data_IF_130045583724
#
_entry.id   IF_130045583724
#
_cell.length_a   1.000
_cell.length_b   1.000
_cell.length_c   1.000
_cell.angle_alpha   90.00
_cell.angle_beta   90.00
_cell.angle_gamma   90.00
#
_symmetry.space_group_name_H-M   'P 1'
#
loop_
_entity.id
_entity.type
_entity.pdbx_description
1 polymer ?
#
# COMPACT_ATOMS: atom_id res chain seq x y z
N UNK A 1 -6.99 -11.36 -43.11
CA UNK A 1 -7.47 -12.46 -43.13
C UNK A 1 -7.76 -12.94 -41.57
N UNK A 2 -9.10 -12.88 -41.18
CA UNK A 2 -9.71 -12.80 -40.02
C UNK A 2 -9.71 -14.11 -39.48
N UNK A 3 -8.48 -15.07 -39.19
CA UNK A 3 -8.55 -16.44 -38.16
C UNK A 3 -9.27 -16.31 -36.95
N UNK A 4 -10.46 -15.89 -36.96
CA UNK A 4 -10.94 -16.10 -35.39
C UNK A 4 -11.27 -17.96 -34.59
N UNK A 5 -10.30 -17.24 -33.35
CA UNK A 5 -10.22 -18.53 -32.79
C UNK A 5 -12.16 -19.33 -32.53
N UNK A 6 -11.83 -20.11 -32.55
CA UNK A 6 -13.19 -21.04 -32.88
C UNK A 6 -12.64 -22.45 -31.84
N UNK A 7 -13.34 -22.45 -30.71
CA UNK A 7 -13.67 -23.02 -29.49
C UNK A 7 -13.89 -24.30 -29.91
N UNK A 8 -13.29 -25.63 -29.63
CA UNK A 8 -13.62 -26.81 -30.14
C UNK A 8 -14.20 -27.67 -29.04
N UNK A 9 -15.10 -28.61 -29.23
CA UNK A 9 -15.50 -28.73 -27.79
C UNK A 9 -15.02 -30.39 -27.15
N UNK A 10 -14.10 -30.41 -28.39
CA UNK A 10 -12.96 -31.32 -27.13
C UNK A 10 -11.82 -30.72 -26.32
N UNK A 11 -11.43 -29.23 -26.40
CA UNK A 11 -10.92 -28.40 -25.54
C UNK A 11 -11.72 -28.01 -24.04
N UNK A 12 -13.10 -28.80 -23.66
CA UNK A 12 -13.60 -28.59 -22.76
C UNK A 12 -13.66 -30.08 -22.14
N UNK A 13 -13.18 -31.12 -21.84
CA UNK A 13 -13.53 -32.49 -21.53
C UNK A 13 -14.72 -32.50 -20.51
N UNK A 14 -14.62 -31.71 -19.70
CA UNK A 14 -15.87 -31.57 -18.39
C UNK A 14 -17.20 -31.31 -18.99
N UNK A 15 -17.25 -30.35 -20.37
CA UNK A 15 -19.07 -30.41 -20.64
C UNK A 15 -19.81 -31.40 -21.56
N UNK A 16 -18.37 -32.53 -22.00
CA UNK A 16 -18.91 -34.23 -22.65
C UNK A 16 -20.04 -34.55 -21.17
N UNK A 17 -19.07 -34.69 -19.85
CA UNK A 17 -19.57 -35.42 -18.99
C UNK A 17 -21.62 -34.20 -18.16
N UNK A 18 -20.72 -33.31 -17.87
CA UNK A 18 -21.85 -32.56 -17.90
C UNK A 18 -23.29 -32.44 -19.06
N UNK A 19 -23.02 -32.63 -20.39
CA UNK A 19 -24.10 -32.45 -21.06
C UNK A 19 -24.55 -34.12 -20.59
N UNK A 20 -24.07 -34.98 -20.72
CA UNK A 20 -24.56 -36.28 -21.26
C UNK A 20 -25.50 -36.47 -19.67
N UNK A 21 -24.66 -36.44 -18.72
CA UNK A 21 -25.85 -36.29 -17.17
C UNK A 21 -26.98 -35.58 -17.48
N UNK A 22 -26.85 -34.15 -18.19
CA UNK A 22 -27.91 -33.31 -18.38
C UNK A 22 -29.14 -33.94 -19.28
N UNK A 23 -28.41 -34.47 -20.30
CA UNK A 23 -29.44 -35.41 -21.21
C UNK A 23 -30.15 -36.42 -20.58
N UNK A 24 -29.57 -37.02 -19.82
CA UNK A 24 -30.47 -38.44 -18.99
C UNK A 24 -31.43 -37.77 -17.96
N UNK A 25 -31.08 -36.39 -17.11
CA UNK A 25 -31.79 -35.64 -16.46
C UNK A 25 -32.98 -34.78 -17.32
N UNK A 26 -32.64 -34.50 -18.54
CA UNK A 26 -34.04 -34.21 -19.53
C UNK A 26 -34.56 -35.22 -19.59
N UNK A 27 -34.42 -36.78 -20.43
CA UNK A 27 -35.32 -37.50 -20.80
C UNK A 27 -35.87 -38.10 -19.48
N UNK A 28 -35.56 -38.19 -18.08
CA UNK A 28 -35.99 -38.13 -16.77
C UNK A 28 -36.79 -36.86 -16.61
N UNK A 29 -37.07 -35.78 -16.94
CA UNK A 29 -37.95 -34.32 -16.77
C UNK A 29 -38.99 -34.38 -18.04
N UNK A 30 -38.95 -35.59 -18.97
CA UNK A 30 -40.32 -35.23 -20.38
C UNK A 30 -41.32 -35.05 -19.35
N UNK A 31 -41.44 -35.12 -18.21
CA UNK A 31 -42.51 -35.65 -17.38
C UNK A 31 -42.86 -34.26 -16.50
N UNK A 32 -43.60 -33.26 -16.63
CA UNK A 32 -43.87 -31.81 -15.99
C UNK A 32 -42.96 -31.11 -16.02
N UNK A 33 -42.91 -30.12 -17.41
CA UNK A 33 -42.31 -28.35 -17.53
C UNK A 33 -43.36 -28.04 -16.18
N UNK A 34 -42.44 -27.67 -15.02
CA UNK A 34 -42.62 -26.77 -14.01
C UNK A 34 -41.81 -25.86 -14.09
N UNK A 35 -42.26 -24.86 -14.66
CA UNK A 35 -42.30 -23.39 -14.71
C UNK A 35 -41.83 -22.65 -12.98
N UNK A 36 -40.59 -22.13 -12.87
CA UNK A 36 -40.12 -22.20 -11.37
C UNK A 36 -40.88 -20.78 -11.27
N UNK A 37 -41.96 -20.85 -10.51
CA UNK A 37 -42.82 -19.94 -9.82
C UNK A 37 -42.44 -19.59 -8.45
N UNK A 38 -42.12 -18.10 -8.24
CA UNK A 38 -42.06 -17.68 -7.17
C UNK A 38 -43.44 -16.99 -6.65
N UNK A 39 -43.37 -17.86 -5.58
CA UNK A 39 -44.43 -17.85 -4.51
C UNK A 39 -43.85 -17.85 -3.09
N UNK A 40 -44.33 -17.06 -2.78
CA UNK A 40 -43.79 -16.51 -1.03
C UNK A 40 -42.55 -16.26 -1.36
N UNK A 41 -41.56 -15.94 -2.07
CA UNK A 41 -40.21 -15.68 -2.24
C UNK A 41 -39.42 -17.18 -2.07
N UNK A 42 -39.97 -18.52 -1.88
CA UNK A 42 -39.06 -19.55 -2.03
C UNK A 42 -39.31 -19.95 -3.54
N UNK A 43 -37.94 -20.24 -3.85
CA UNK A 43 -37.60 -20.77 -5.31
C UNK A 43 -37.90 -22.25 -4.92
N UNK A 44 -39.27 -22.72 -5.63
CA UNK A 44 -39.49 -24.44 -5.46
C UNK A 44 -38.53 -24.95 -7.46
N UNK A 45 -38.34 -26.19 -7.35
CA UNK A 45 -37.78 -26.88 -8.28
C UNK A 45 -36.15 -26.04 -8.87
N UNK A 46 -35.45 -26.26 -8.31
CA UNK A 46 -33.84 -25.87 -8.76
C UNK A 46 -33.65 -27.40 -8.74
N UNK A 47 -33.00 -27.92 -9.50
CA UNK A 47 -32.27 -29.79 -9.91
C UNK A 47 -31.27 -29.63 -8.43
N UNK A 48 -31.14 -30.66 -8.14
CA UNK A 48 -30.32 -30.95 -7.06
C UNK A 48 -28.92 -30.81 -7.00
N UNK A 49 -28.32 -30.94 -8.40
CA UNK A 49 -27.32 -31.13 -9.21
C UNK A 49 -26.84 -29.60 -9.21
N UNK A 50 -27.70 -28.42 -8.92
CA UNK A 50 -27.18 -27.32 -8.95
C UNK A 50 -27.55 -26.36 -7.53
N UNK A 51 -27.86 -27.27 -6.97
CA UNK A 51 -27.66 -26.98 -5.37
C UNK A 51 -26.58 -27.02 -5.02
N UNK A 52 -26.84 -28.38 -4.57
CA UNK A 52 -24.89 -28.89 -3.92
C UNK A 52 -24.21 -29.24 -4.85
N UNK A 53 -23.69 -28.61 -6.22
CA UNK A 53 -22.47 -28.91 -6.65
C UNK A 53 -21.54 -27.73 -6.48
N UNK A 54 -20.31 -28.05 -6.38
CA UNK A 54 -19.28 -27.01 -6.64
C UNK A 54 -18.93 -25.73 -6.94
N UNK A 55 -19.82 -26.05 -8.45
CA UNK A 55 -19.90 -24.75 -8.97
C UNK A 55 -21.35 -24.14 -9.32
N UNK A 56 -22.40 -24.84 -8.07
CA UNK A 56 -23.93 -24.75 -8.16
C UNK A 56 -24.19 -23.60 -7.19
N UNK A 57 -25.49 -23.15 -7.20
CA UNK A 57 -25.99 -21.99 -6.03
C UNK A 57 -25.24 -22.37 -4.85
N UNK A 58 -25.02 -23.43 -4.07
CA UNK A 58 -24.41 -23.17 -2.82
C UNK A 58 -22.88 -22.86 -2.53
N UNK A 59 -21.97 -22.63 -3.67
CA UNK A 59 -20.83 -22.35 -4.37
C UNK A 59 -20.55 -21.19 -4.10
N UNK A 60 -22.02 -20.53 -5.10
CA UNK A 60 -22.21 -19.36 -5.66
C UNK A 60 -22.58 -18.04 -4.34
N UNK A 61 -23.40 -19.03 -3.58
CA UNK A 61 -23.84 -18.09 -2.11
C UNK A 61 -22.92 -18.06 -1.41
N UNK A 62 -22.12 -19.01 -0.62
CA UNK A 62 -20.67 -19.36 -0.63
C UNK A 62 -19.40 -18.24 -0.58
N UNK A 63 -19.67 -17.84 -2.26
CA UNK A 63 -18.59 -16.76 -2.65
C UNK A 63 -19.36 -15.43 -2.14
N UNK A 64 -20.66 -15.40 -2.60
CA UNK A 64 -20.97 -13.81 -2.45
C UNK A 64 -21.02 -13.64 -0.77
N UNK A 65 -21.33 -14.62 0.23
CA UNK A 65 -21.13 -14.32 1.95
C UNK A 65 -19.76 -14.33 2.11
N UNK A 66 -18.98 -14.89 1.01
CA UNK A 66 -17.31 -14.53 1.33
C UNK A 66 -16.76 -13.00 1.19
N UNK A 67 -17.92 -12.44 -0.22
CA UNK A 67 -17.10 -11.65 -0.62
C UNK A 67 -17.77 -9.99 0.41
N UNK A 68 -18.48 -10.02 1.33
CA UNK A 68 -19.30 -9.10 2.41
C UNK A 68 -17.75 -8.55 3.27
N UNK A 69 -17.07 -10.26 3.30
CA UNK A 69 -15.95 -9.98 4.41
C UNK A 69 -14.83 -9.31 3.90
N UNK A 70 -14.37 -10.24 2.52
CA UNK A 70 -13.59 -9.43 1.66
C UNK A 70 -13.94 -8.78 0.63
N UNK A 71 -15.15 -7.76 0.25
CA UNK A 71 -15.17 -6.72 -0.74
C UNK A 71 -14.98 -5.17 0.54
N UNK A 72 -15.20 -5.81 1.64
CA UNK A 72 -14.64 -4.51 2.87
C UNK A 72 -13.21 -4.31 3.25
N UNK A 73 -12.64 -5.60 2.81
CA UNK A 73 -10.87 -5.19 3.28
C UNK A 73 -10.08 -5.70 1.64
N UNK A 74 -10.56 -5.98 0.96
CA UNK A 74 -9.60 -6.00 -0.43
C UNK A 74 -10.26 -5.43 -1.47
N UNK A 75 -9.43 -4.32 -1.46
CA UNK A 75 -9.20 -2.96 -2.74
C UNK A 75 -8.30 -3.72 -3.45
N UNK A 76 -7.84 -4.84 -3.30
CA UNK A 76 -7.07 -5.59 -4.14
C UNK A 76 -8.15 -6.13 -5.51
N UNK A 77 -9.24 -6.53 -5.51
CA UNK A 77 -10.41 -7.12 -5.91
C UNK A 77 -11.31 -6.42 -7.06
N UNK A 78 -11.45 -5.24 -6.61
CA UNK A 78 -12.41 -4.52 -6.43
C UNK A 78 -12.14 -3.21 -7.80
N UNK A 79 -11.00 -2.63 -7.44
CA UNK A 79 -11.04 -1.04 -8.15
C UNK A 79 -9.79 -1.31 -9.73
N UNK A 80 -10.80 -1.50 -10.55
CA UNK A 80 -10.08 -1.37 -12.02
C UNK A 80 -9.07 0.17 -11.69
N UNK A 81 -9.53 1.03 -11.02
CA UNK A 81 -8.69 2.42 -11.35
C UNK A 81 -7.13 2.02 -10.77
N UNK A 82 -7.24 1.08 -9.61
CA UNK A 82 -6.22 1.08 -9.01
C UNK A 82 -5.21 0.14 -9.78
N UNK A 83 -5.67 -0.65 -10.70
CA UNK A 83 -4.81 -1.46 -11.39
C UNK A 83 -4.16 -0.38 -12.85
N UNK A 84 -5.09 0.17 -13.21
CA UNK A 84 -4.88 1.22 -14.41
C UNK A 84 -3.64 2.49 -14.17
N UNK A 85 -3.99 2.81 -12.81
CA UNK A 85 -3.01 3.90 -12.36
C UNK A 85 -1.69 3.26 -12.50
N UNK A 86 -1.55 2.00 -11.55
CA UNK A 86 0.01 1.12 -11.43
C UNK A 86 0.31 1.34 -13.07
N UNK A 87 -0.48 0.58 -13.73
CA UNK A 87 0.09 0.00 -15.09
C UNK A 87 0.56 1.03 -16.24
N UNK A 88 0.29 2.69 -15.42
CA UNK A 88 0.44 3.61 -16.90
C UNK A 88 2.37 3.77 -16.01
N UNK A 89 2.70 4.11 -15.22
CA UNK A 89 4.16 3.79 -14.69
C UNK A 89 5.05 2.77 -14.96
N UNK A 90 6.11 2.72 -15.65
CA UNK A 90 6.79 1.61 -15.66
C UNK A 90 7.73 1.25 -14.52
N UNK A 91 7.15 2.27 -13.31
CA UNK A 91 8.04 1.71 -11.63
C UNK A 91 6.88 1.64 -11.37
N UNK A 92 5.92 0.59 -11.47
CA UNK A 92 5.23 0.03 -10.06
C UNK A 92 5.84 -0.95 -9.63
N UNK A 93 5.87 -0.72 -8.15
CA UNK A 93 6.24 -1.65 -7.44
C UNK A 93 5.41 -2.73 -7.42
N UNK A 94 5.79 -3.48 -6.90
CA UNK A 94 5.29 -5.43 -6.80
C UNK A 94 4.14 -5.17 -6.29
N UNK A 95 3.36 -6.74 -6.74
CA UNK A 95 1.82 -6.80 -6.42
C UNK A 95 1.65 -6.21 -4.94
N UNK A 96 2.34 -6.18 -3.69
CA UNK A 96 1.91 -5.92 -2.68
C UNK A 96 2.61 -4.37 -2.01
N UNK A 97 3.26 -3.80 -2.98
CA UNK A 97 3.75 -2.49 -2.44
C UNK A 97 2.60 -1.28 -3.05
N UNK A 98 2.35 -0.72 -1.79
CA UNK A 98 1.38 0.51 -1.67
C UNK A 98 1.16 1.57 -1.93
N UNK A 99 2.67 2.10 -2.39
CA UNK A 99 4.04 2.82 -2.41
C UNK A 99 4.42 2.76 -4.15
N UNK A 100 4.98 3.66 -5.07
CA UNK A 100 5.64 3.90 -5.72
C UNK A 100 7.24 2.83 -5.32
N UNK A 101 7.82 2.39 -6.21
CA UNK A 101 9.31 2.12 -6.07
C UNK A 101 9.59 3.40 -5.74
N UNK A 102 11.01 3.41 -4.66
CA UNK A 102 11.78 4.75 -4.68
C UNK A 102 13.02 4.52 -5.33
N UNK A 103 13.79 6.14 -5.93
CA UNK A 103 14.55 6.23 -6.92
C UNK A 103 15.75 5.13 -6.18
N UNK A 104 16.06 5.11 -4.82
CA UNK A 104 17.34 4.52 -4.74
C UNK A 104 17.12 2.73 -5.18
N UNK A 105 16.05 2.06 -5.30
CA UNK A 105 15.54 0.50 -5.22
C UNK A 105 15.26 -0.02 -6.61
N UNK A 106 15.72 1.30 -7.77
CA UNK A 106 16.13 1.57 -9.09
C UNK A 106 17.42 0.56 -9.37
N UNK A 107 17.55 -0.25 -9.76
CA UNK A 107 19.07 -0.55 -10.48
C UNK A 107 18.83 0.21 -12.20
N UNK A 108 19.44 1.21 -11.85
CA UNK A 108 20.42 1.88 -12.80
C UNK A 108 22.07 1.19 -13.01
N UNK A 109 22.23 1.43 -14.18
CA UNK A 109 23.54 0.77 -15.19
C UNK A 109 24.22 2.53 -15.31
N UNK A 110 24.46 2.63 -14.09
CA UNK A 110 25.88 3.83 -13.62
C UNK A 110 27.26 2.93 -13.87
N UNK A 111 28.23 4.28 -14.33
CA UNK A 111 29.36 3.49 -15.24
C UNK A 111 30.09 2.77 -14.31
N UNK A 112 31.11 2.02 -13.73
CA UNK A 112 31.77 1.24 -13.15
C UNK A 112 32.50 2.36 -12.26
N UNK A 113 33.20 3.61 -12.47
CA UNK A 113 33.56 4.42 -11.76
C UNK A 113 32.90 5.04 -10.68
N UNK A 114 31.94 5.06 -10.50
CA UNK A 114 30.61 5.44 -9.28
C UNK A 114 30.23 4.44 -8.75
N UNK A 115 30.93 2.73 -8.83
CA UNK A 115 30.45 1.38 -8.00
C UNK A 115 31.45 1.83 -6.40
N UNK A 116 31.70 2.93 -6.27
CA UNK A 116 33.04 2.95 -5.30
C UNK A 116 32.86 1.79 -4.25
N UNK A 117 31.15 1.40 -3.80
CA UNK A 117 31.60 0.91 -2.54
C UNK A 117 31.86 -0.71 -3.00
N UNK A 118 32.15 -1.16 -4.35
CA UNK A 118 33.01 -2.13 -4.77
C UNK A 118 34.29 -2.06 -5.36
N UNK A 119 34.54 -0.87 -5.65
CA UNK A 119 36.00 -0.70 -5.61
C UNK A 119 36.49 -0.41 -4.13
N UNK A 120 36.14 0.28 -3.26
CA UNK A 120 36.39 0.50 -2.00
C UNK A 120 36.55 -1.07 -0.71
N UNK A 121 35.87 -2.09 -1.25
CA UNK A 121 36.32 -3.38 -0.63
C UNK A 121 35.73 -2.58 0.58
N UNK A 122 34.79 -2.08 1.12
CA UNK A 122 34.60 -1.96 2.50
C UNK A 122 35.16 -1.31 3.50
N UNK A 123 36.30 -0.69 2.46
CA UNK A 123 37.11 0.49 3.89
C UNK A 123 36.28 1.73 3.62
N UNK A 124 35.32 1.92 3.09
CA UNK A 124 34.22 3.36 3.34
C UNK A 124 33.71 3.29 4.50
N UNK A 125 34.15 4.16 5.62
CA UNK A 125 33.54 4.49 7.12
C UNK A 125 32.40 5.07 6.83
N UNK A 126 30.95 4.36 7.52
CA UNK A 126 30.14 4.97 6.90
C UNK A 126 29.66 6.17 7.52
N UNK A 127 28.95 7.27 6.81
CA UNK A 127 29.06 8.23 7.43
C UNK A 127 27.95 8.91 9.13
N UNK A 128 28.58 9.61 9.90
CA UNK A 128 27.74 9.72 11.01
C UNK A 128 27.28 11.08 10.94
N UNK A 129 25.67 10.20 10.90
CA UNK A 129 24.57 11.24 11.26
C UNK A 129 24.29 12.32 11.95
N UNK A 130 25.18 12.19 13.10
CA UNK A 130 25.26 13.60 14.12
C UNK A 130 26.13 14.36 13.29
N UNK A 131 26.90 14.62 12.25
CA UNK A 131 27.65 15.38 11.58
C UNK A 131 26.98 16.05 9.64
N UNK A 132 25.90 15.42 10.05
CA UNK A 132 25.07 15.24 8.97
C UNK A 132 24.18 16.90 8.76
N UNK A 133 23.90 17.81 7.48
CA UNK A 133 23.03 18.70 7.44
C UNK A 133 22.03 18.62 7.42
N UNK A 134 21.00 19.16 8.12
CA UNK A 134 19.90 19.24 8.17
C UNK A 134 19.10 18.93 6.87
N UNK A 135 19.16 19.31 5.84
CA UNK A 135 18.76 18.74 4.40
C UNK A 135 19.00 17.26 4.17
N UNK A 136 20.12 16.89 4.68
CA UNK A 136 20.41 15.17 4.61
C UNK A 136 19.58 14.54 5.86
N UNK A 137 18.99 14.81 6.30
CA UNK A 137 18.61 13.96 7.31
C UNK A 137 16.98 14.49 6.65
N UNK A 138 16.53 15.80 6.31
CA UNK A 138 15.29 15.92 5.66
C UNK A 138 14.96 14.77 4.63
N UNK A 139 15.99 14.11 3.62
CA UNK A 139 16.11 13.61 2.91
C UNK A 139 16.17 11.82 2.85
N UNK A 140 16.81 11.41 3.87
CA UNK A 140 16.33 10.36 4.80
C UNK A 140 14.98 10.29 5.25
N UNK A 141 15.00 10.74 5.91
CA UNK A 141 13.94 10.60 6.77
C UNK A 141 12.31 10.72 5.50
N UNK A 142 12.22 10.95 4.68
CA UNK A 142 11.46 11.02 3.42
C UNK A 142 11.30 10.33 2.35
N UNK A 143 13.11 9.50 2.08
CA UNK A 143 13.35 8.83 1.11
C UNK A 143 13.08 7.58 1.19
N UNK A 144 13.42 7.25 2.40
CA UNK A 144 12.88 5.97 3.87
C UNK A 144 12.33 5.53 4.36
N UNK A 145 10.97 5.40 3.99
CA UNK A 145 10.01 5.02 4.54
C UNK A 145 9.92 3.90 5.79
N UNK A 146 9.12 3.53 6.77
CA UNK A 146 9.51 2.12 7.49
C UNK A 146 10.59 1.36 7.56
N UNK A 147 11.88 2.69 7.48
CA UNK A 147 13.81 2.00 7.77
C UNK A 147 13.86 2.59 8.93
N UNK A 148 14.66 1.81 9.83
CA UNK A 148 15.47 1.95 10.90
C UNK A 148 16.12 3.41 10.94
N UNK A 149 16.91 3.73 9.76
CA UNK A 149 17.50 5.03 9.23
C UNK A 149 16.15 6.24 9.17
N UNK A 150 15.04 5.55 9.02
CA UNK A 150 14.06 7.44 9.10
C UNK A 150 14.12 7.58 10.90
N UNK A 151 13.90 6.84 11.70
CA UNK A 151 14.01 6.81 13.16
C UNK A 151 15.03 7.61 13.82
N UNK A 152 16.40 7.38 12.49
CA UNK A 152 17.75 7.62 13.11
C UNK A 152 17.68 9.05 12.72
N UNK A 153 17.33 9.58 11.82
CA UNK A 153 17.32 10.72 11.18
C UNK A 153 16.28 12.19 11.95
N UNK A 154 15.21 11.26 12.32
CA UNK A 154 14.16 11.90 13.01
C UNK A 154 14.86 12.74 14.23
N UNK A 155 15.31 11.35 14.94
CA UNK A 155 16.02 11.54 15.91
C UNK A 155 17.46 12.54 16.13
N UNK A 156 18.03 12.84 15.28
CA UNK A 156 19.09 14.17 15.33
C UNK A 156 18.13 15.24 14.75
N UNK A 157 17.26 15.04 13.57
CA UNK A 157 16.05 16.60 13.76
C UNK A 157 15.77 16.86 15.12
N UNK A 158 15.17 16.12 15.67
CA UNK A 158 14.60 16.58 17.34
C UNK A 158 15.59 17.05 18.37
N UNK A 159 17.14 16.37 18.26
CA UNK A 159 18.20 17.44 18.95
C UNK A 159 18.61 18.54 18.15
N UNK A 160 18.35 18.96 16.72
CA UNK A 160 18.26 19.78 16.43
C UNK A 160 17.59 20.76 16.08
N UNK A 161 16.22 20.73 17.36
CA UNK A 161 15.48 21.77 17.81
C UNK A 161 14.30 21.58 16.64
N UNK A 162 14.00 20.38 15.78
CA UNK A 162 12.90 20.40 14.79
C UNK A 162 11.79 19.29 15.73
N UNK A 163 10.48 20.01 15.17
CA UNK A 163 9.31 18.52 15.66
C UNK A 163 8.60 18.81 14.87
N UNK A 164 7.95 17.06 14.93
CA UNK A 164 7.61 16.93 13.25
C UNK A 164 5.64 17.79 13.94
N UNK A 165 4.92 17.85 12.58
CA UNK A 165 3.58 18.08 13.24
C UNK A 165 2.91 16.74 11.77
N UNK A 166 1.77 16.21 13.35
CA UNK A 166 1.50 14.59 13.13
C UNK A 166 0.37 15.01 11.67
N UNK A 167 -0.32 16.27 11.69
CA UNK A 167 -2.09 16.09 10.28
C UNK A 167 -0.87 16.94 9.76
N UNK A 168 -0.18 18.14 9.43
CA UNK A 168 0.33 18.82 8.49
C UNK A 168 1.55 18.28 7.62
N UNK A 169 2.07 16.94 8.71
CA UNK A 169 3.03 15.77 8.33
C UNK A 169 4.63 17.05 7.85
N UNK A 170 4.82 17.91 8.43
CA UNK A 170 5.96 18.93 7.88
C UNK A 170 6.56 18.58 9.43
N UNK A 171 8.29 19.17 9.38
CA UNK A 171 8.75 19.33 10.38
C UNK A 171 8.88 21.07 10.71
N UNK A 172 8.40 21.24 11.88
CA UNK A 172 8.65 22.99 12.50
C UNK A 172 9.99 23.05 13.42
N UNK A 173 10.80 23.97 13.34
CA UNK A 173 11.57 24.69 14.33
C UNK A 173 11.43 26.05 14.53
N UNK A 174 11.01 26.45 15.70
CA UNK A 174 11.06 27.93 16.42
C UNK A 174 12.39 28.88 16.14
N UNK A 175 11.77 29.98 15.74
CA UNK A 175 13.18 30.78 14.68
C UNK A 175 13.35 31.70 16.40
N UNK A 176 12.49 32.03 16.71
CA UNK A 176 12.96 33.04 17.84
C UNK A 176 11.85 32.87 19.11
N UNK A 177 12.39 33.08 20.41
CA UNK A 177 11.61 32.70 21.71
C UNK A 177 10.86 33.44 22.33
N UNK A 178 10.99 35.16 21.83
CA UNK A 178 10.36 35.87 22.18
C UNK A 178 8.96 36.12 22.43
N UNK A 179 7.97 34.70 22.28
CA UNK A 179 7.07 35.04 22.28
C UNK A 179 6.04 34.06 23.58
N UNK A 180 5.07 34.58 24.20
CA UNK A 180 4.21 33.81 24.98
C UNK A 180 3.80 32.58 24.74
N UNK A 181 4.44 31.17 25.08
CA UNK A 181 4.00 30.35 25.05
C UNK A 181 2.70 29.88 26.25
N UNK A 182 1.59 29.93 25.35
CA UNK A 182 0.68 29.70 26.45
C UNK A 182 0.18 27.96 26.98
N UNK A 183 -0.73 27.75 27.69
CA UNK A 183 -0.55 26.16 28.18
C UNK A 183 -0.66 25.20 26.63
N UNK A 184 -1.67 25.43 25.90
CA UNK A 184 -1.70 24.77 25.22
C UNK A 184 -0.98 25.46 23.18
N UNK A 185 -0.98 26.75 23.40
CA UNK A 185 -0.46 27.27 22.22
C UNK A 185 0.40 27.76 22.46
N UNK A 186 1.36 28.19 21.18
CA UNK A 186 2.13 28.71 21.17
C UNK A 186 2.54 29.45 19.71
N UNK A 187 2.34 31.12 20.47
CA UNK A 187 2.27 31.94 19.56
C UNK A 187 3.75 32.01 18.88
N UNK A 188 4.35 32.51 17.50
CA UNK A 188 5.35 32.22 17.28
C UNK A 188 6.08 32.67 16.02
N UNK A 189 7.12 32.89 15.10
CA UNK A 189 7.51 32.91 14.07
C UNK A 189 8.07 31.59 14.11
N UNK A 190 7.97 30.66 13.25
CA UNK A 190 8.51 29.12 12.66
C UNK A 190 9.21 28.93 11.74
N UNK A 191 10.09 28.14 11.82
CA UNK A 191 10.84 27.44 10.26
C UNK A 191 9.82 26.34 10.04
N UNK A 192 8.92 25.99 8.73
CA UNK A 192 8.76 25.02 8.47
C UNK A 192 9.58 24.35 7.09
N UNK A 193 10.25 23.16 7.08
CA UNK A 193 10.22 22.39 6.02
C UNK A 193 9.05 21.99 5.26
N UNK A 194 9.83 22.60 3.61
CA UNK A 194 7.97 22.36 2.97
C UNK A 194 9.21 21.21 1.82
N UNK A 195 8.43 19.81 1.83
CA UNK A 195 8.90 18.52 1.09
C UNK A 195 8.41 19.08 -0.20
N UNK A 196 7.45 19.24 -0.40
CA UNK A 196 7.23 19.54 -2.17
C UNK A 196 8.29 20.74 -2.99
N UNK A 197 8.81 21.09 -2.19
CA UNK A 197 9.46 22.20 -2.75
C UNK A 197 10.75 22.21 -1.93
N UNK A 198 11.14 21.90 -1.34
CA UNK A 198 12.54 21.26 -0.92
C UNK A 198 13.19 22.59 -0.50
N UNK A 199 12.63 23.31 0.38
CA UNK A 199 12.45 24.53 0.64
C UNK A 199 12.45 24.91 2.47
N UNK A 200 12.95 25.76 3.12
CA UNK A 200 12.64 25.91 4.48
C UNK A 200 12.35 27.33 4.14
N UNK A 201 11.08 27.12 5.16
CA UNK A 201 9.84 28.99 4.43
C UNK A 201 9.10 29.26 6.57
N UNK A 202 9.24 31.20 6.48
CA UNK A 202 9.21 31.65 7.50
C UNK A 202 7.48 31.66 7.23
N UNK A 203 7.06 31.12 8.60
CA UNK A 203 5.82 31.61 8.70
C UNK A 203 5.61 32.16 9.93
N UNK A 204 4.79 33.18 10.57
CA UNK A 204 4.01 33.65 11.29
C UNK A 204 2.87 32.80 11.86
N UNK A 205 2.15 31.61 12.93
CA UNK A 205 1.21 31.02 13.27
C UNK A 205 1.50 30.98 14.45
N UNK A 206 0.19 30.79 14.68
CA UNK A 206 -0.27 30.09 16.29
C UNK A 206 -0.28 28.52 16.44
N UNK A 207 0.92 27.49 17.35
CA UNK A 207 0.98 26.37 17.02
C UNK A 207 0.47 25.83 17.93
N UNK A 208 -0.74 24.61 17.93
CA UNK A 208 -1.07 23.67 18.71
C UNK A 208 -0.36 22.96 19.38
N UNK A 209 0.06 22.78 20.95
CA UNK A 209 1.43 21.91 21.08
C UNK A 209 0.68 20.27 21.11
N UNK A 210 -0.43 19.96 20.78
CA UNK A 210 -0.65 18.76 21.14
C UNK A 210 -0.80 17.65 19.86
N UNK A 211 -0.83 18.57 18.98
CA UNK A 211 -0.31 18.35 17.32
C UNK A 211 1.24 17.70 17.09
N UNK A 212 2.09 18.32 18.17
CA UNK A 212 3.24 18.26 17.53
C UNK A 212 3.76 16.82 18.21
N UNK A 213 4.98 16.09 18.19
CA UNK A 213 5.35 14.54 18.98
C UNK A 213 6.01 15.39 19.66
N UNK A 214 5.80 14.84 21.12
CA UNK A 214 6.74 15.37 22.03
C UNK A 214 8.39 14.38 22.51
N UNK A 215 7.89 13.31 22.08
CA UNK A 215 9.05 11.95 22.07
C UNK A 215 9.15 10.83 20.81
N UNK A 216 10.34 10.95 20.63
CA UNK A 216 10.67 9.91 19.20
C UNK A 216 10.46 8.43 19.57
N UNK A 217 10.04 7.34 19.28
CA UNK A 217 9.90 6.24 19.83
C UNK A 217 11.58 5.82 19.90
N UNK A 218 11.72 5.16 20.79
CA UNK A 218 13.09 4.64 21.86
C UNK A 218 13.23 3.12 21.08
N UNK A 219 13.61 2.72 20.02
CA UNK A 219 14.03 1.64 20.02
C UNK A 219 15.48 1.61 20.44
N UNK A 220 15.21 0.60 21.37
CA UNK A 220 16.50 0.02 22.38
C UNK A 220 17.37 -0.03 21.15
N UNK A 221 19.27 0.47 21.37
CA UNK A 221 20.00 0.10 20.34
C UNK A 221 19.93 -1.31 20.03
N UNK A 222 20.17 -1.68 18.90
CA UNK A 222 20.96 -2.85 18.38
C UNK A 222 22.18 -2.57 18.48
N UNK A 223 23.09 -2.61 19.66
CA UNK A 223 24.30 -2.64 19.82
C UNK A 223 25.09 -2.32 18.75
N UNK A 224 25.99 -1.15 18.67
CA UNK A 224 27.03 -1.06 17.67
C UNK A 224 28.35 -2.51 18.35
N UNK A 225 29.01 -3.10 17.96
CA UNK A 225 30.00 -3.82 18.33
C UNK A 225 31.04 -3.26 18.98
N UNK A 226 31.19 -3.11 20.02
CA UNK A 226 32.51 -2.36 21.24
C UNK A 226 33.73 -2.41 20.15
N UNK A 227 34.25 -1.36 19.81
CA UNK A 227 35.82 -1.85 18.79
C UNK A 227 36.75 -1.78 20.27
#
# INVERSE_FOLDING_TARGET
MNSGFKMHQDDFPALKDYNAHIEKTRQNASHKDKSNNLEDGILNNIPASLQSDQYGLAAMFMLWNLSDEMSSKSRLFNDENFYKEKTKNPINSALFCQTNIPAQELDYRVPLDYMTNLLAEGKVVPPSYKYMKEDTLFFIFYAFPLQTVQIVAARQLFSNGWRFHKEERCWIKRRDSDQAVSQNNAEGTYIIFNFNQWKEMEYKMILNLNHLEDKIMEFSDCSEPDK
#
